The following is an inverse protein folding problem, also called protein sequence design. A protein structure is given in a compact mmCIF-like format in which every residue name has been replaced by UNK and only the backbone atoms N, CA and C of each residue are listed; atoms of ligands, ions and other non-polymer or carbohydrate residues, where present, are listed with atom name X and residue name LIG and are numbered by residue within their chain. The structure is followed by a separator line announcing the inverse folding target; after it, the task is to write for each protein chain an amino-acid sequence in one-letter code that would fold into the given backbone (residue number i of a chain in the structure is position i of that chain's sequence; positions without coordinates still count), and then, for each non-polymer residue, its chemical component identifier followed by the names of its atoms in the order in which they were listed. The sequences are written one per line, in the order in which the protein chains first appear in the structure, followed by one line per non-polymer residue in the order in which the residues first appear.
data_IF_003191942759
#
_entry.id   IF_003191942759
#
_cell.length_a   1.000
_cell.length_b   1.000
_cell.length_c   1.000
_cell.angle_alpha   90.00
_cell.angle_beta   90.00
_cell.angle_gamma   90.00
#
_symmetry.space_group_name_H-M   'P 1'
#
loop_
_entity.id
_entity.type
_entity.pdbx_description
1 polymer ?
#
# COMPACT_ATOMS: atom_id res chain seq x y z
N UNK A 1 30.42 4.51 -4.31
CA UNK A 1 31.77 4.19 -3.51
C UNK A 1 31.56 4.26 -1.95
N UNK A 2 32.14 3.14 -1.05
CA UNK A 2 32.49 3.59 0.21
C UNK A 2 33.26 5.23 0.79
N UNK A 3 32.51 5.68 1.55
CA UNK A 3 33.35 6.96 2.28
C UNK A 3 34.98 6.49 2.22
N UNK A 4 36.23 6.77 1.61
CA UNK A 4 37.60 6.19 2.41
C UNK A 4 38.04 7.83 2.78
N UNK A 5 38.78 8.13 3.47
CA UNK A 5 39.67 9.21 4.24
C UNK A 5 40.23 9.54 3.15
N UNK A 6 41.20 9.03 2.15
CA UNK A 6 41.45 9.83 1.31
C UNK A 6 41.13 10.29 0.25
N UNK A 7 39.43 10.53 0.00
CA UNK A 7 38.68 10.26 -0.76
C UNK A 7 38.40 12.69 -0.98
N UNK A 8 38.89 12.55 -2.22
CA UNK A 8 38.65 14.15 -2.30
C UNK A 8 37.04 14.09 -2.53
N UNK A 9 36.44 14.95 -1.12
CA UNK A 9 34.71 15.10 -0.91
C UNK A 9 34.33 16.41 -1.33
N UNK A 10 33.36 16.61 -1.55
CA UNK A 10 32.27 17.68 -2.30
C UNK A 10 31.46 18.08 -0.71
N UNK A 11 32.11 19.73 -0.61
CA UNK A 11 31.06 20.13 0.44
C UNK A 11 29.94 20.97 -0.09
N UNK A 12 28.76 20.07 0.20
CA UNK A 12 27.35 20.86 0.36
C UNK A 12 26.93 21.59 1.48
N UNK A 13 26.40 22.95 1.42
CA UNK A 13 25.56 22.68 2.36
C UNK A 13 23.86 22.56 2.60
N UNK A 14 23.61 21.80 3.28
CA UNK A 14 21.99 21.45 3.65
C UNK A 14 21.48 22.15 4.19
N UNK A 15 21.36 23.21 4.53
CA UNK A 15 20.77 24.39 5.87
C UNK A 15 19.31 24.46 4.79
N UNK A 16 19.18 24.33 3.82
CA UNK A 16 17.87 24.88 1.93
C UNK A 16 17.63 23.50 1.59
N UNK A 17 18.04 22.55 2.29
CA UNK A 17 17.42 21.23 1.48
C UNK A 17 16.28 20.44 2.20
N UNK A 18 14.81 20.44 2.21
CA UNK A 18 13.92 19.91 2.81
C UNK A 18 13.64 18.28 3.07
N UNK A 19 13.76 17.67 3.95
CA UNK A 19 13.70 17.03 4.45
C UNK A 19 12.17 15.95 4.72
N UNK A 20 12.08 15.36 4.25
CA UNK A 20 10.83 14.57 4.26
C UNK A 20 11.38 13.40 4.87
N UNK A 21 10.43 12.41 5.91
CA UNK A 21 10.67 11.13 6.46
C UNK A 21 9.65 10.73 7.15
N UNK A 22 9.61 9.41 6.53
CA UNK A 22 8.05 8.58 6.59
C UNK A 22 8.77 7.55 6.61
N UNK A 23 7.82 6.22 7.64
CA UNK A 23 7.78 5.01 7.88
C UNK A 23 6.82 4.42 8.13
N UNK A 24 6.74 3.29 8.26
CA UNK A 24 5.89 1.86 9.13
C UNK A 24 6.37 2.19 10.87
N UNK A 25 5.47 2.74 11.49
CA UNK A 25 5.93 2.56 13.17
C UNK A 25 4.98 1.97 13.73
N UNK A 26 5.34 0.32 13.61
CA UNK A 26 4.62 -0.76 13.32
C UNK A 26 4.50 -0.60 15.39
N UNK A 27 3.18 -0.59 15.82
CA UNK A 27 3.15 -0.77 17.39
C UNK A 27 3.38 0.57 18.02
N UNK A 28 3.04 1.76 16.85
CA UNK A 28 2.84 2.83 18.07
C UNK A 28 1.80 2.99 18.46
N UNK A 29 0.88 2.16 17.81
CA UNK A 29 -1.11 2.74 17.54
C UNK A 29 -1.18 2.25 19.31
N UNK A 30 -0.54 1.18 20.05
CA UNK A 30 -0.75 0.72 21.48
C UNK A 30 0.11 1.76 22.60
N UNK A 31 0.77 2.84 22.07
CA UNK A 31 1.49 3.78 23.12
C UNK A 31 0.80 5.15 22.69
N UNK A 32 0.45 5.26 21.58
CA UNK A 32 -1.14 6.32 21.71
C UNK A 32 -2.10 6.00 22.09
N UNK A 33 -2.87 4.98 22.11
CA UNK A 33 -3.89 4.40 22.64
C UNK A 33 -3.63 4.54 24.27
N UNK A 34 -2.80 3.99 25.07
CA UNK A 34 -2.27 3.73 26.25
C UNK A 34 -2.73 5.21 26.89
N UNK A 35 -1.91 6.27 25.88
CA UNK A 35 -2.18 7.64 26.32
C UNK A 35 -3.05 8.45 26.25
N UNK A 36 -4.14 7.99 25.07
CA UNK A 36 -5.31 8.42 25.23
C UNK A 36 -6.47 8.10 26.39
N UNK A 37 -6.69 6.80 26.26
CA UNK A 37 -7.37 5.97 27.15
C UNK A 37 -7.16 6.39 29.38
N UNK A 38 -5.57 6.82 28.98
CA UNK A 38 -5.30 7.16 30.44
C UNK A 38 -5.85 8.36 30.80
N UNK A 39 -6.39 9.64 29.88
CA UNK A 39 -6.76 10.67 29.81
C UNK A 39 -7.75 10.48 30.36
N UNK A 40 -9.13 9.58 30.35
CA UNK A 40 -9.87 9.40 30.45
C UNK A 40 -10.86 9.29 31.88
N UNK A 41 -9.60 8.56 32.81
CA UNK A 41 -9.81 7.68 34.02
C UNK A 41 -10.43 8.98 35.09
N UNK A 42 -10.32 10.39 34.78
CA UNK A 42 -10.35 11.48 35.94
C UNK A 42 -11.47 12.27 35.40
N UNK A 43 -12.81 12.68 34.52
CA UNK A 43 -13.01 14.02 34.70
C UNK A 43 -14.20 13.03 33.40
N UNK A 44 -15.56 12.94 34.43
CA UNK A 44 -16.54 12.19 33.72
C UNK A 44 -17.32 13.14 32.48
N UNK A 45 -16.83 12.77 31.08
CA UNK A 45 -17.42 13.54 30.14
C UNK A 45 -18.09 11.78 29.41
N UNK A 46 -19.28 11.65 29.29
CA UNK A 46 -19.89 10.43 27.87
C UNK A 46 -19.46 11.04 26.68
N UNK A 47 -19.17 10.53 25.56
CA UNK A 47 -19.53 10.89 24.34
C UNK A 47 -17.66 11.05 23.05
N UNK A 48 -16.58 10.84 24.30
CA UNK A 48 -15.50 10.62 23.34
C UNK A 48 -15.16 9.34 22.84
N UNK A 49 -16.13 9.20 21.45
CA UNK A 49 -16.05 7.64 21.04
C UNK A 49 -14.53 7.79 20.72
N UNK A 50 -13.18 7.30 21.10
CA UNK A 50 -12.39 7.33 20.02
C UNK A 50 -12.51 6.09 18.96
N UNK A 51 -12.25 6.85 17.96
CA UNK A 51 -11.87 5.77 16.74
C UNK A 51 -10.66 4.77 16.75
N UNK A 52 -11.17 3.91 17.25
CA UNK A 52 -10.09 2.94 17.44
C UNK A 52 -9.32 2.49 16.30
N UNK A 53 -10.29 2.50 14.92
CA UNK A 53 -10.03 2.14 13.59
C UNK A 53 -8.64 3.30 13.22
N UNK A 54 -8.70 4.39 13.83
CA UNK A 54 -7.58 4.97 13.19
C UNK A 54 -6.75 6.10 13.95
N UNK A 55 -6.02 5.23 14.98
CA UNK A 55 -5.25 6.01 15.92
C UNK A 55 -4.17 6.52 15.76
N UNK A 56 -3.87 6.56 14.62
CA UNK A 56 -2.93 7.28 14.57
C UNK A 56 -2.93 9.12 13.82
N UNK A 57 -4.10 9.46 13.74
CA UNK A 57 -4.52 10.62 13.82
C UNK A 57 -4.80 11.63 15.45
N UNK A 58 -4.52 10.85 16.55
CA UNK A 58 -4.09 11.39 17.75
C UNK A 58 -2.68 11.12 18.24
N UNK A 59 -1.91 10.61 16.92
CA UNK A 59 -0.14 10.64 17.18
C UNK A 59 0.36 11.91 17.98
N UNK A 60 1.16 12.32 18.76
CA UNK A 60 1.94 13.42 19.67
C UNK A 60 3.34 13.24 19.44
N UNK A 61 3.93 13.81 19.64
CA UNK A 61 5.50 13.89 19.68
C UNK A 61 5.84 13.15 21.00
N UNK A 62 5.10 12.88 22.08
CA UNK A 62 5.43 12.05 23.35
C UNK A 62 5.30 10.39 22.70
N UNK A 63 4.59 10.38 21.83
CA UNK A 63 4.33 9.04 21.45
C UNK A 63 6.04 8.45 20.72
N UNK A 64 6.03 9.53 19.79
CA UNK A 64 7.45 9.05 19.02
C UNK A 64 8.83 9.04 20.18
N UNK A 65 8.84 9.73 21.01
CA UNK A 65 9.52 9.72 22.01
C UNK A 65 9.46 8.36 22.75
N UNK A 66 8.67 7.75 22.92
CA UNK A 66 7.63 6.24 24.09
C UNK A 66 8.37 5.37 23.16
N UNK A 67 8.02 5.42 21.49
CA UNK A 67 8.58 4.88 20.59
C UNK A 67 9.94 4.02 20.56
N UNK A 68 10.72 5.00 20.77
CA UNK A 68 12.44 5.16 20.69
C UNK A 68 13.14 6.14 19.73
N UNK A 69 12.35 7.26 19.93
CA UNK A 69 13.21 8.41 18.40
C UNK A 69 13.39 9.49 19.67
N UNK A 70 15.30 9.77 19.65
CA UNK A 70 15.67 10.63 20.27
C UNK A 70 14.97 12.67 20.26
N UNK A 71 14.56 12.85 21.56
CA UNK A 71 14.20 14.40 21.54
C UNK A 71 14.69 15.21 20.27
N UNK A 72 16.08 15.33 19.67
CA UNK A 72 17.19 15.83 19.00
C UNK A 72 16.83 16.22 17.67
N UNK A 73 16.15 14.65 17.34
CA UNK A 73 15.56 14.14 15.89
C UNK A 73 14.25 14.94 16.00
N UNK A 74 13.34 14.33 17.18
CA UNK A 74 12.30 14.99 16.48
C UNK A 74 11.83 16.36 17.05
N UNK A 75 12.92 17.00 17.24
CA UNK A 75 12.94 18.28 17.29
C UNK A 75 13.00 19.06 16.06
N UNK A 76 13.73 17.96 15.33
CA UNK A 76 14.28 19.01 13.88
C UNK A 76 12.46 18.36 13.11
N UNK A 77 11.50 18.01 12.92
CA UNK A 77 10.71 17.61 12.25
C UNK A 77 8.92 18.08 13.11
N UNK A 78 9.29 19.37 13.35
CA UNK A 78 7.95 19.83 13.80
C UNK A 78 6.49 19.48 13.34
N UNK A 79 6.79 19.20 11.57
CA UNK A 79 4.94 19.18 11.25
C UNK A 79 5.33 17.39 10.98
N UNK A 80 4.09 16.75 11.69
CA UNK A 80 3.76 15.45 11.60
C UNK A 80 2.50 15.08 10.93
N UNK A 81 2.23 14.11 9.96
CA UNK A 81 1.00 13.55 9.10
C UNK A 81 1.26 12.06 9.62
N UNK A 82 -0.05 11.83 9.76
CA UNK A 82 -0.74 10.11 9.25
C UNK A 82 -0.74 10.21 7.87
N UNK A 83 -0.98 8.85 7.81
CA UNK A 83 -1.62 8.46 6.54
C UNK A 83 -3.14 7.10 6.64
N UNK A 84 -4.01 7.52 6.40
CA UNK A 84 -4.98 6.40 6.55
C UNK A 84 -4.85 4.84 5.94
N UNK A 85 -5.23 4.09 6.62
CA UNK A 85 -5.19 2.57 5.93
C UNK A 85 -5.87 2.85 4.63
N UNK A 86 -5.68 1.70 3.69
CA UNK A 86 -6.05 1.44 2.60
C UNK A 86 -7.32 0.40 2.59
N UNK A 87 -8.42 1.25 2.22
CA UNK A 87 -9.61 0.75 2.17
C UNK A 87 -10.03 -0.35 0.54
N UNK A 88 -11.06 -0.62 0.73
CA UNK A 88 -11.30 -1.71 -0.49
C UNK A 88 -11.43 -0.21 -1.82
N UNK A 89 -12.04 0.19 -1.55
CA UNK A 89 -12.50 1.70 -2.56
C UNK A 89 -11.35 2.57 -3.19
N UNK A 90 -10.37 2.60 -2.24
CA UNK A 90 -8.61 3.21 -2.44
C UNK A 90 -8.01 1.99 -3.35
N UNK A 91 -8.12 0.94 -2.97
CA UNK A 91 -7.46 -0.54 -3.90
C UNK A 91 -7.93 -0.54 -5.55
N UNK A 92 -9.22 -0.27 -5.48
CA UNK A 92 -10.03 -0.12 -6.51
C UNK A 92 -9.41 1.22 -7.05
N UNK A 93 -9.47 2.52 -6.91
CA UNK A 93 -8.85 3.28 -7.38
C UNK A 93 -7.34 3.17 -7.63
N UNK A 94 -6.71 2.42 -7.11
CA UNK A 94 -5.41 2.27 -7.57
C UNK A 94 -5.04 1.26 -8.58
N UNK A 95 -6.11 0.51 -8.48
CA UNK A 95 -5.72 -0.09 -10.19
C UNK A 95 -6.09 0.51 -11.31
N UNK A 96 -7.06 1.60 -10.88
CA UNK A 96 -7.95 2.15 -12.36
C UNK A 96 -7.77 3.39 -12.90
N UNK A 97 -6.99 3.99 -11.85
CA UNK A 97 -7.43 5.68 -11.84
C UNK A 97 -5.76 6.57 -12.33
N UNK A 98 -4.97 6.06 -11.83
CA UNK A 98 -3.64 6.66 -11.56
C UNK A 98 -2.87 6.70 -12.98
N UNK A 99 -2.21 7.61 -13.62
CA UNK A 99 -1.67 7.04 -14.56
C UNK A 99 -0.63 6.10 -14.83
N UNK A 100 -0.29 5.74 -14.00
CA UNK A 100 0.59 4.79 -14.49
C UNK A 100 -0.24 3.24 -13.28
N UNK A 101 -1.44 3.28 -13.17
CA UNK A 101 -2.26 2.56 -12.89
C UNK A 101 -1.98 1.09 -13.28
N UNK A 102 -2.59 0.12 -12.47
CA UNK A 102 -2.10 -1.68 -12.61
C UNK A 102 -3.14 -2.13 -14.37
N UNK A 103 -3.74 -1.82 -14.09
CA UNK A 103 -4.73 -2.28 -15.43
C UNK A 103 -4.35 -1.81 -17.09
N UNK A 104 -4.16 -0.27 -16.59
CA UNK A 104 -3.44 0.45 -17.84
C UNK A 104 -2.09 -0.34 -18.24
N UNK A 105 -1.00 -0.72 -17.05
CA UNK A 105 0.70 -1.50 -17.09
C UNK A 105 -0.50 -2.70 -18.30
N UNK A 106 -1.13 -3.61 -17.71
CA UNK A 106 -1.30 -5.04 -18.37
C UNK A 106 -1.94 -4.58 -20.01
N UNK A 107 -3.09 -3.79 -19.51
CA UNK A 107 -3.44 -3.11 -21.18
C UNK A 107 -3.09 -2.73 -22.24
N UNK A 108 -1.47 -2.22 -21.53
CA UNK A 108 -0.57 -1.77 -23.10
C UNK A 108 0.23 -3.44 -23.08
N UNK A 109 0.68 -3.71 -21.93
CA UNK A 109 1.25 -5.46 -22.00
C UNK A 109 0.13 -6.07 -23.45
N UNK A 110 -0.59 -6.27 -23.20
CA UNK A 110 -1.53 -7.60 -23.67
C UNK A 110 -1.48 -6.92 -25.09
N UNK A 111 -1.00 -5.36 -25.46
CA UNK A 111 -1.97 -4.83 -26.88
C UNK A 111 -0.34 -5.00 -27.48
N UNK A 112 0.88 -5.20 -26.78
CA UNK A 112 1.96 -5.75 -27.74
C UNK A 112 1.70 -6.97 -28.07
N UNK A 113 1.42 -7.91 -27.93
CA UNK A 113 1.11 -9.28 -28.37
C UNK A 113 -0.08 -9.23 -29.39
N UNK A 114 -1.08 -7.84 -29.34
CA UNK A 114 -1.83 -7.03 -30.51
C UNK A 114 -3.63 -7.96 -29.67
N UNK A 115 -3.85 -8.50 -28.48
CA UNK A 115 -4.48 -8.79 -27.55
C UNK A 115 -5.20 -7.04 -26.96
N UNK A 116 -6.51 -6.81 -27.11
CA UNK A 116 -7.32 -6.12 -27.00
C UNK A 116 -7.57 -6.47 -25.20
N UNK A 117 -7.13 -6.70 -24.24
CA UNK A 117 -7.91 -6.33 -22.44
C UNK A 117 -8.26 -5.63 -21.91
N UNK A 118 -9.53 -5.91 -21.82
CA UNK A 118 -10.81 -5.04 -20.89
C UNK A 118 -10.87 -5.96 -19.27
N UNK A 119 -11.40 -4.97 -18.61
CA UNK A 119 -11.45 -5.09 -17.34
C UNK A 119 -12.81 -4.78 -17.19
N UNK A 120 -13.72 -6.00 -16.31
CA UNK A 120 -15.03 -5.90 -16.11
C UNK A 120 -15.13 -4.89 -14.72
N UNK A 121 -16.08 -4.55 -14.53
CA UNK A 121 -16.40 -4.16 -12.78
C UNK A 121 -16.12 -5.23 -12.19
N UNK A 122 -16.97 -6.27 -11.94
CA UNK A 122 -17.25 -7.92 -11.38
C UNK A 122 -15.40 -8.20 -11.57
N UNK A 123 -14.76 -8.39 -12.61
CA UNK A 123 -13.17 -9.00 -11.96
C UNK A 123 -12.60 -8.10 -11.52
N UNK A 124 -12.75 -6.48 -11.26
CA UNK A 124 -11.62 -5.88 -10.61
C UNK A 124 -12.68 -5.72 -9.26
N UNK A 125 -13.73 -6.11 -8.54
CA UNK A 125 -13.95 -6.47 -7.85
C UNK A 125 -13.23 -7.39 -6.64
N UNK A 126 -13.78 -8.85 -7.48
CA UNK A 126 -13.02 -9.72 -6.81
C UNK A 126 -11.24 -9.38 -7.06
N UNK A 127 -10.60 -8.63 -7.30
CA UNK A 127 -8.98 -8.65 -7.23
C UNK A 127 -9.40 -7.73 -5.90
N UNK A 128 -9.96 -7.02 -5.69
CA UNK A 128 -9.91 -6.00 -4.19
C UNK A 128 -9.81 -6.56 -3.45
N UNK A 129 -11.37 -7.33 -3.19
CA UNK A 129 -11.69 -8.54 -2.33
C UNK A 129 -10.67 -9.53 -1.77
N UNK A 130 -9.67 -10.06 -2.97
CA UNK A 130 -8.72 -11.32 -2.57
C UNK A 130 -7.65 -10.60 -1.77
N UNK A 131 -7.29 -9.13 -2.10
CA UNK A 131 -6.23 -8.10 -1.77
C UNK A 131 -6.51 -7.50 -0.42
N UNK A 132 -7.77 -7.31 0.19
CA UNK A 132 -8.09 -7.33 1.54
C UNK A 132 -8.71 -8.06 2.51
N UNK A 133 -8.54 -9.67 2.01
CA UNK A 133 -8.98 -10.50 2.70
C UNK A 133 -7.81 -11.57 2.65
N UNK A 134 -6.57 -11.15 2.41
CA UNK A 134 -5.09 -11.58 2.55
C UNK A 134 -4.13 -10.34 2.91
N UNK A 135 -4.94 -8.97 3.16
CA UNK A 135 -3.86 -8.11 3.89
C UNK A 135 -2.65 -7.63 3.26
N UNK A 136 -3.12 -7.68 1.68
CA UNK A 136 -1.50 -7.01 1.23
C UNK A 136 -1.37 -5.65 1.08
N UNK A 137 -2.54 -5.13 0.75
CA UNK A 137 -2.61 -3.61 0.72
C UNK A 137 -1.91 -3.83 -1.01
N UNK A 138 -2.11 -2.09 -1.20
CA UNK A 138 -1.71 -1.56 -2.47
C UNK A 138 -0.35 -2.52 -3.46
N UNK A 139 0.75 -2.86 -2.42
CA UNK A 139 1.80 -3.86 -3.13
C UNK A 139 1.69 -4.75 -3.51
N UNK A 140 0.25 -6.02 -3.20
CA UNK A 140 0.04 -6.92 -3.17
C UNK A 140 -1.04 -7.36 -4.39
N UNK A 141 -1.64 -6.01 -4.73
CA UNK A 141 -2.55 -5.80 -5.88
C UNK A 141 -1.94 -6.26 -7.22
N UNK A 142 -0.89 -6.46 -7.50
CA UNK A 142 0.27 -6.50 -8.49
C UNK A 142 0.01 -8.28 -8.91
N UNK A 143 0.56 -9.00 -7.45
CA UNK A 143 0.76 -10.47 -7.30
C UNK A 143 -0.87 -10.74 -7.94
N UNK A 144 -2.00 -9.94 -7.35
CA UNK A 144 -3.38 -10.94 -7.72
C UNK A 144 -3.75 -11.03 -9.08
N UNK A 145 -3.28 -9.33 -9.91
CA UNK A 145 -3.36 -9.52 -11.42
C UNK A 145 -2.89 -10.53 -11.54
N UNK A 146 -0.93 -10.43 -11.56
CA UNK A 146 -0.75 -11.83 -12.00
C UNK A 146 -0.96 -13.00 -12.18
N UNK A 147 -1.37 -13.53 -10.98
CA UNK A 147 -2.33 -14.72 -10.18
C UNK A 147 -2.91 -14.98 -11.30
N UNK A 148 -4.07 -13.95 -11.73
CA UNK A 148 -5.30 -14.23 -12.79
C UNK A 148 -4.91 -13.86 -14.19
N UNK A 149 -3.63 -13.28 -14.19
CA UNK A 149 -3.15 -13.08 -16.37
C UNK A 149 -2.44 -14.17 -16.63
N UNK A 150 -1.23 -14.79 -15.69
CA UNK A 150 -0.35 -15.27 -16.25
C UNK A 150 -0.74 -16.45 -17.15
N UNK A 151 -1.92 -17.22 -16.96
CA UNK A 151 -1.82 -18.15 -18.01
C UNK A 151 -2.59 -17.66 -18.84
N UNK A 152 -3.31 -16.63 -19.50
CA UNK A 152 -3.91 -15.79 -20.29
C UNK A 152 -2.74 -15.20 -20.97
N UNK A 153 -1.38 -14.84 -20.31
CA UNK A 153 -0.36 -14.35 -21.04
C UNK A 153 0.37 -15.51 -21.69
N UNK A 154 0.09 -16.42 -21.16
CA UNK A 154 0.81 -17.65 -21.77
C UNK A 154 0.25 -18.19 -23.24
N UNK A 155 -1.21 -18.35 -22.89
CA UNK A 155 -1.99 -19.38 -24.29
C UNK A 155 -2.22 -18.62 -25.15
N UNK A 156 -2.54 -17.14 -25.05
CA UNK A 156 -3.15 -16.44 -25.48
C UNK A 156 -2.11 -15.62 -26.69
N UNK A 157 -0.60 -15.62 -26.39
CA UNK A 157 -0.39 -15.32 -27.82
C UNK A 157 0.20 -16.35 -29.00
N UNK A 158 -0.07 -16.03 -30.14
CA UNK A 158 0.08 -16.99 -31.07
C UNK A 158 -1.29 -17.63 -31.50
N UNK A 159 -2.66 -17.54 -30.54
CA UNK A 159 -4.13 -17.66 -31.34
C UNK A 159 -4.75 -16.87 -31.94
N UNK A 160 -6.21 -17.38 -32.41
CA UNK A 160 -6.92 -16.69 -33.12
C UNK A 160 -7.78 -15.93 -32.10
N UNK A 161 -7.26 -15.42 -30.58
CA UNK A 161 -8.33 -14.71 -30.08
C UNK A 161 -7.45 -13.01 -29.81
N UNK A 162 -7.92 -12.50 -30.03
CA UNK A 162 -7.59 -10.71 -30.13
C UNK A 162 -8.33 -10.54 -29.06
N UNK A 163 -9.11 -10.34 -28.36
CA UNK A 163 -9.60 -9.82 -27.20
C UNK A 163 -10.01 -10.38 -25.79
N UNK A 164 -9.62 -10.25 -24.69
CA UNK A 164 -9.82 -10.65 -23.31
C UNK A 164 -10.90 -9.48 -22.18
N UNK A 165 -11.68 -10.32 -21.38
CA UNK A 165 -12.36 -9.69 -20.69
C UNK A 165 -12.24 -10.56 -19.60
N UNK A 166 -11.88 -9.58 -18.08
CA UNK A 166 -11.70 -9.97 -17.22
C UNK A 166 -12.99 -9.58 -16.04
N UNK A 167 -13.48 -10.72 -15.99
CA UNK A 167 -14.98 -11.38 -15.36
C UNK A 167 -14.71 -11.42 -14.23
N UNK A 168 -15.60 -11.79 -12.99
CA UNK A 168 -15.71 -12.52 -11.64
C UNK A 168 -15.23 -13.62 -12.30
N UNK A 169 -16.13 -14.48 -12.85
CA UNK A 169 -15.72 -15.90 -13.12
C UNK A 169 -14.64 -16.66 -13.46
N UNK A 170 -13.67 -15.42 -14.49
CA UNK A 170 -12.86 -15.38 -15.28
C UNK A 170 -11.30 -15.22 -13.89
N UNK A 171 -11.39 -14.16 -13.59
CA UNK A 171 -10.66 -14.09 -12.20
C UNK A 171 -10.59 -15.19 -11.11
N UNK A 172 -12.13 -15.93 -10.77
CA UNK A 172 -12.04 -16.62 -9.80
C UNK A 172 -11.58 -18.01 -10.18
N UNK A 173 -11.53 -18.31 -11.45
CA UNK A 173 -11.32 -19.65 -11.78
C UNK A 173 -9.52 -20.09 -12.08
N UNK A 174 -8.84 -18.35 -12.55
CA UNK A 174 -7.33 -18.67 -12.94
C UNK A 174 -7.07 -18.25 -11.57
N UNK A 175 -7.53 -17.87 -10.48
CA UNK A 175 -6.40 -17.16 -8.86
C UNK A 175 -6.79 -18.56 -8.19
N UNK A 176 -7.74 -19.65 -8.58
CA UNK A 176 -8.13 -20.53 -7.82
C UNK A 176 -6.77 -21.85 -8.40
N UNK A 177 -6.72 -22.00 -9.57
CA UNK A 177 -5.66 -22.73 -10.24
C UNK A 177 -4.16 -22.27 -9.76
N UNK A 178 -4.13 -21.17 -9.37
CA UNK A 178 -2.50 -20.48 -9.44
C UNK A 178 -2.46 -20.34 -7.53
N UNK A 179 -3.32 -20.47 -6.61
CA UNK A 179 -3.05 -20.50 -5.35
C UNK A 179 -2.08 -21.71 -4.96
N UNK A 180 -1.82 -22.78 -5.43
CA UNK A 180 -0.76 -23.77 -4.91
C UNK A 180 0.49 -23.06 -4.94
N UNK A 181 1.09 -21.86 -5.20
CA UNK A 181 2.32 -21.27 -5.19
C UNK A 181 1.97 -19.87 -4.45
N UNK A 182 2.02 -20.11 -3.28
CA UNK A 182 2.78 -19.01 -2.16
C UNK A 182 2.51 -17.21 -2.26
N UNK A 183 1.11 -17.43 -2.35
CA UNK A 183 0.81 -16.01 -1.84
C UNK A 183 1.32 -15.65 -0.22
N UNK A 184 2.22 -15.25 0.40
CA UNK A 184 2.70 -14.63 1.43
C UNK A 184 3.00 -13.45 1.22
N UNK A 185 2.71 -12.48 1.89
CA UNK A 185 3.52 -11.23 1.79
C UNK A 185 4.86 -11.32 2.94
N UNK A 186 6.44 -10.90 2.81
CA UNK A 186 7.18 -11.03 3.83
C UNK A 186 6.85 -10.31 4.86
#
# INVERSE_FOLDING_TARGET
GRKHPEQKLISINTKNILFICGGAFAGIEKIIERRVNRASIGYQNDDDHIDDENLLQYAAPADLKSFGLIPELIGRFPVFTHLNPLDASALRQILTEPKNALCKQYIELFKMDGIDLKFDASGLDYMVEKAVEFKLGARGLRSIMEAVLNDAMFELPGTEEKELTVTRTFAEKHFTDNQQSGLRVA
#
